data_IF_743298056695
#
_entry.id   IF_743298056695
#
_cell.length_a   1.000
_cell.length_b   1.000
_cell.length_c   1.000
_cell.angle_alpha   90.00
_cell.angle_beta   90.00
_cell.angle_gamma   90.00
#
_symmetry.space_group_name_H-M   'P 1'
#
loop_
_entity.id
_entity.type
_entity.pdbx_description
1 polymer ?
#
# COMPACT_ATOMS: atom_id res chain seq x y z
N UNK A 1 -18.02 -27.78 28.08
CA UNK A 1 -19.16 -26.59 27.65
C UNK A 1 -18.27 -25.44 28.32
N UNK A 2 -17.34 -25.14 26.72
CA UNK A 2 -16.37 -24.00 26.91
C UNK A 2 -16.91 -22.59 27.06
N UNK A 3 -17.41 -21.81 27.94
CA UNK A 3 -17.71 -20.77 28.25
C UNK A 3 -17.25 -19.68 27.62
N UNK A 4 -17.91 -18.97 26.59
CA UNK A 4 -16.80 -17.48 25.64
C UNK A 4 -17.14 -16.75 26.13
N UNK A 5 -15.95 -16.02 27.24
CA UNK A 5 -15.68 -14.85 27.95
C UNK A 5 -15.98 -13.92 27.45
N UNK A 6 -16.63 -13.09 27.15
CA UNK A 6 -17.07 -12.28 26.72
C UNK A 6 -16.50 -10.52 27.53
N UNK A 7 -15.76 -10.40 27.28
CA UNK A 7 -15.26 -8.61 27.51
C UNK A 7 -15.95 -7.66 27.38
N UNK A 8 -16.30 -7.17 28.78
CA UNK A 8 -17.37 -5.65 28.21
C UNK A 8 -16.77 -4.51 28.81
N UNK A 9 -16.42 -3.65 28.26
CA UNK A 9 -16.24 -2.15 28.55
C UNK A 9 -16.96 -1.11 28.57
N UNK A 10 -16.86 0.17 29.29
CA UNK A 10 -18.03 0.97 29.03
C UNK A 10 -18.21 1.93 27.75
N UNK A 11 -19.08 2.34 27.64
CA UNK A 11 -19.05 3.38 26.54
C UNK A 11 -17.92 4.30 26.16
N UNK A 12 -17.45 4.84 27.00
CA UNK A 12 -15.90 5.69 27.42
C UNK A 12 -14.69 4.91 26.81
N UNK A 13 -14.58 3.76 27.51
CA UNK A 13 -13.35 3.08 27.34
C UNK A 13 -13.39 1.92 26.21
N UNK A 14 -14.65 1.96 25.73
CA UNK A 14 -15.11 0.98 24.11
C UNK A 14 -14.57 1.58 23.27
N UNK A 15 -14.79 3.17 23.48
CA UNK A 15 -14.46 4.27 22.09
C UNK A 15 -12.76 4.32 22.26
N UNK A 16 -12.16 4.56 23.29
CA UNK A 16 -11.29 4.71 23.46
C UNK A 16 -10.05 3.91 22.68
N UNK A 17 -10.55 2.31 23.31
CA UNK A 17 -9.93 1.51 22.87
C UNK A 17 -10.13 1.21 21.19
N UNK A 18 -10.98 1.51 20.55
CA UNK A 18 -12.08 1.40 19.50
C UNK A 18 -10.49 2.31 18.07
N UNK A 19 -10.37 4.01 19.11
CA UNK A 19 -9.47 4.40 18.33
C UNK A 19 -7.98 4.38 18.60
N UNK A 20 -7.41 3.69 19.75
CA UNK A 20 -6.40 2.96 19.55
C UNK A 20 -6.28 1.58 18.42
N UNK A 21 -7.39 0.96 18.38
CA UNK A 21 -6.91 0.09 17.54
C UNK A 21 -6.79 0.39 16.15
N UNK A 22 -7.80 1.56 16.12
CA UNK A 22 -7.88 2.14 14.36
C UNK A 22 -6.32 2.99 14.35
N UNK A 23 -5.34 3.28 15.53
CA UNK A 23 -4.61 3.98 15.48
C UNK A 23 -3.24 3.00 14.68
N UNK A 24 -3.31 2.13 15.34
CA UNK A 24 -2.10 0.97 15.20
C UNK A 24 -2.72 0.28 14.06
N UNK A 25 -3.50 0.14 13.03
CA UNK A 25 -3.68 -0.17 11.88
C UNK A 25 -2.91 0.74 10.83
N UNK A 26 -3.50 2.16 11.44
CA UNK A 26 -2.59 3.12 10.24
C UNK A 26 -1.33 3.14 10.71
N UNK A 27 -0.49 2.71 11.68
CA UNK A 27 0.83 3.04 12.31
C UNK A 27 1.15 1.71 11.30
N UNK A 28 0.51 0.65 11.03
CA UNK A 28 1.31 -0.70 10.32
C UNK A 28 1.46 -0.47 8.92
N UNK A 29 0.51 -0.19 8.38
CA UNK A 29 0.39 0.44 6.91
C UNK A 29 1.44 1.29 6.94
N UNK A 30 1.58 2.49 7.40
CA UNK A 30 3.11 3.37 6.82
C UNK A 30 4.05 2.88 7.08
N UNK A 31 4.50 1.55 8.36
CA UNK A 31 5.59 0.65 8.06
C UNK A 31 5.72 0.06 7.27
N UNK A 32 4.60 -0.24 6.67
CA UNK A 32 4.95 -1.58 5.64
C UNK A 32 4.89 -0.69 4.21
N UNK A 33 4.63 0.81 3.76
CA UNK A 33 4.46 1.37 3.20
C UNK A 33 6.32 1.94 2.51
N UNK A 34 6.97 2.75 3.95
CA UNK A 34 7.90 3.12 4.34
C UNK A 34 9.30 1.79 3.66
N UNK A 35 9.08 0.73 3.66
CA UNK A 35 9.37 -0.39 3.62
C UNK A 35 9.44 -1.24 1.92
N UNK A 36 8.80 -0.13 1.71
CA UNK A 36 8.37 -0.72 -0.12
C UNK A 36 9.25 -0.33 -0.65
N UNK A 37 10.20 -1.29 -1.97
CA UNK A 37 10.93 -0.94 -2.50
C UNK A 37 11.02 0.17 -3.53
N UNK A 38 11.40 1.29 -4.09
CA UNK A 38 11.38 2.22 -4.99
C UNK A 38 10.44 1.53 -6.13
N UNK A 39 10.84 0.05 -6.86
CA UNK A 39 10.13 -0.42 -7.94
C UNK A 39 8.28 -0.25 -7.51
N UNK A 40 8.05 -1.05 -5.64
CA UNK A 40 6.99 -0.94 -5.38
C UNK A 40 6.03 0.35 -5.23
N UNK A 41 6.81 1.35 -4.34
CA UNK A 41 6.52 2.71 -4.55
C UNK A 41 6.43 3.01 -5.65
N UNK A 42 7.03 3.24 -7.13
CA UNK A 42 6.89 2.65 -8.51
C UNK A 42 5.31 3.21 -8.75
N UNK A 43 5.27 1.64 -8.83
CA UNK A 43 3.75 0.60 -9.05
C UNK A 43 2.74 1.37 -8.66
N UNK A 44 2.59 1.65 -6.92
CA UNK A 44 2.02 2.05 -6.14
C UNK A 44 1.49 3.67 -7.09
N UNK A 45 2.17 4.42 -6.88
CA UNK A 45 2.19 5.81 -7.50
C UNK A 45 1.54 5.58 -9.05
N UNK A 46 2.07 5.23 -9.88
CA UNK A 46 1.49 4.67 -10.95
C UNK A 46 -0.05 4.26 -11.14
N UNK A 47 0.03 3.14 -10.55
CA UNK A 47 -1.55 2.96 -9.52
C UNK A 47 -2.55 3.91 -9.27
N UNK A 48 -1.92 5.17 -8.64
CA UNK A 48 -2.45 6.11 -8.41
C UNK A 48 -2.89 7.41 -9.14
N UNK A 49 -2.25 7.33 -10.01
CA UNK A 49 -2.12 7.75 -11.92
C UNK A 49 -3.10 7.32 -12.58
N UNK A 50 -3.75 6.03 -12.49
CA UNK A 50 -4.52 5.09 -12.96
C UNK A 50 -4.52 4.80 -14.34
N UNK A 51 -2.59 4.30 -14.45
CA UNK A 51 -1.98 3.19 -15.24
C UNK A 51 -2.30 1.70 -15.27
N UNK A 52 -2.66 1.60 -16.37
CA UNK A 52 -2.96 -0.02 -16.89
C UNK A 52 -1.63 -1.10 -16.77
N UNK A 53 -1.56 -1.80 -16.34
CA UNK A 53 -0.21 -3.08 -16.29
C UNK A 53 0.21 -2.52 -17.56
N UNK A 54 -0.29 -2.89 -18.37
CA UNK A 54 0.68 -2.69 -19.92
C UNK A 54 1.37 -1.42 -19.94
N UNK A 55 0.59 -0.35 -19.85
CA UNK A 55 1.54 1.16 -19.65
C UNK A 55 3.20 0.97 -18.46
N UNK A 56 2.32 0.79 -17.58
CA UNK A 56 3.56 0.11 -16.51
C UNK A 56 4.22 -0.51 -17.10
N UNK A 57 4.51 -1.61 -17.82
CA UNK A 57 5.06 -2.75 -18.36
C UNK A 57 6.12 -2.23 -19.32
N UNK A 58 5.58 -0.98 -20.23
CA UNK A 58 6.02 -0.21 -21.22
C UNK A 58 7.16 0.16 -20.56
N UNK A 59 6.99 0.96 -20.00
CA UNK A 59 7.68 1.91 -18.85
C UNK A 59 9.02 1.31 -18.25
N UNK A 60 8.93 -0.07 -17.88
CA UNK A 60 9.59 -0.67 -16.88
C UNK A 60 10.22 -1.39 -17.52
N UNK A 61 10.37 -1.84 -19.00
CA UNK A 61 10.75 -2.57 -19.76
C UNK A 61 10.50 -4.12 -19.45
N UNK A 62 9.16 -4.83 -18.65
CA UNK A 62 9.21 -6.16 -17.92
C UNK A 62 7.66 -6.49 -18.82
N UNK A 63 7.45 -7.29 -18.27
CA UNK A 63 6.06 -8.01 -19.34
C UNK A 63 4.89 -7.63 -18.21
N UNK A 64 3.63 -7.69 -19.14
CA UNK A 64 2.56 -6.83 -18.32
C UNK A 64 2.00 -8.11 -16.86
N UNK A 65 2.03 -9.24 -17.30
CA UNK A 65 2.25 -10.34 -16.26
C UNK A 65 3.09 -9.91 -15.16
N UNK A 66 4.23 -9.45 -15.20
CA UNK A 66 5.14 -9.41 -14.19
C UNK A 66 5.08 -8.22 -13.43
N UNK A 67 3.94 -7.17 -13.67
CA UNK A 67 3.25 -6.18 -13.23
C UNK A 67 2.24 -6.54 -12.58
N UNK A 68 1.23 -7.68 -13.36
CA UNK A 68 -0.13 -7.80 -12.37
C UNK A 68 0.84 -8.79 -11.28
N UNK A 69 2.19 -9.58 -11.47
CA UNK A 69 2.30 -9.67 -10.29
C UNK A 69 2.77 -9.26 -8.90
N UNK A 70 3.51 -7.91 -9.71
CA UNK A 70 3.18 -7.01 -8.13
C UNK A 70 2.42 -5.85 -7.30
N UNK A 71 1.70 -5.70 -8.37
CA UNK A 71 0.09 -5.62 -8.23
C UNK A 71 -0.04 -6.18 -7.01
N UNK A 72 -0.34 -7.69 -7.33
CA UNK A 72 -1.20 -8.81 -6.56
C UNK A 72 -0.06 -8.99 -5.28
N UNK A 73 1.12 -9.09 -5.02
CA UNK A 73 2.13 -8.85 -4.09
C UNK A 73 1.77 -7.45 -3.29
N UNK A 74 1.94 -6.51 -3.89
CA UNK A 74 1.33 -5.18 -3.14
C UNK A 74 -0.16 -4.94 -2.26
N UNK A 75 -1.18 -5.68 -3.28
CA UNK A 75 -2.73 -6.06 -2.21
C UNK A 75 -2.16 -7.07 -1.49
N UNK A 76 -1.75 -8.20 -1.08
CA UNK A 76 -1.25 -9.24 -0.36
C UNK A 76 -0.64 -8.44 0.86
N UNK A 77 0.58 -7.59 0.30
CA UNK A 77 0.97 -7.09 1.62
C UNK A 77 0.50 -6.20 2.46
N UNK A 78 -0.46 -5.24 1.99
CA UNK A 78 -1.22 -4.50 2.57
C UNK A 78 -3.03 -4.77 3.00
N UNK A 79 -2.87 -6.46 2.50
CA UNK A 79 -4.34 -6.96 3.15
C UNK A 79 -5.36 -6.42 2.59
N UNK A 80 -5.31 -5.84 1.25
CA UNK A 80 -6.39 -5.44 0.36
C UNK A 80 -6.88 -6.35 -0.63
N UNK A 81 -8.09 -6.09 -1.16
CA UNK A 81 -9.01 -6.84 -1.88
C UNK A 81 -8.56 -6.23 -3.72
N UNK A 82 -8.87 -5.02 -3.61
CA UNK A 82 -8.15 -4.61 -4.97
C UNK A 82 -7.71 -3.61 -4.98
N UNK A 83 -7.54 -2.72 -6.79
CA UNK A 83 -6.66 -1.43 -6.91
C UNK A 83 -7.49 -0.31 -5.96
N UNK A 84 -8.79 -0.09 -5.66
CA UNK A 84 -9.46 0.50 -4.78
C UNK A 84 -8.64 0.78 -3.45
N UNK A 85 -8.89 0.31 -2.94
CA UNK A 85 -7.60 -0.50 -1.65
C UNK A 85 -6.56 0.12 -1.49
N UNK A 86 -5.47 -0.29 -2.58
CA UNK A 86 -4.26 0.45 -3.17
C UNK A 86 -4.23 1.88 -2.83
N UNK A 87 -5.20 2.19 -3.53
CA UNK A 87 -5.44 3.76 -3.97
C UNK A 87 -5.74 4.45 -2.56
N UNK A 88 -6.23 3.86 -1.87
CA UNK A 88 -6.85 4.86 -0.27
C UNK A 88 -5.38 4.17 0.60
N UNK A 89 -4.76 3.19 0.59
CA UNK A 89 -3.69 3.01 1.61
C UNK A 89 -2.67 4.22 0.71
N UNK A 90 -2.12 4.24 -0.14
CA UNK A 90 -1.47 5.42 -0.64
C UNK A 90 -1.77 6.91 -0.07
N UNK A 91 -3.13 7.30 -0.03
CA UNK A 91 -3.23 8.65 0.68
C UNK A 91 -3.29 8.56 2.06
N UNK A 92 -3.71 7.06 2.83
CA UNK A 92 -3.52 6.91 3.94
C UNK A 92 -2.53 7.40 4.64
N UNK A 93 -1.17 7.07 4.12
CA UNK A 93 0.33 6.76 4.35
C UNK A 93 0.76 7.93 3.62
N UNK A 94 0.41 9.08 3.11
CA UNK A 94 0.60 9.90 2.48
C UNK A 94 1.97 10.19 1.17
N UNK A 95 2.08 8.98 0.94
CA UNK A 95 2.63 8.27 -0.54
C UNK A 95 2.41 9.57 -1.21
N UNK A 96 1.43 9.55 -2.26
CA UNK A 96 0.83 10.21 -3.26
C UNK A 96 1.35 11.32 -3.45
N UNK A 97 0.42 12.04 -1.76
CA UNK A 97 1.15 13.33 -1.69
C UNK A 97 2.35 13.72 -1.71
N UNK A 98 3.40 13.22 -1.09
CA UNK A 98 4.72 13.16 -1.56
C UNK A 98 4.98 13.03 -2.28
N UNK A 99 4.57 12.29 -3.41
CA UNK A 99 5.06 12.46 -4.71
C UNK A 99 4.36 13.68 -5.54
N UNK A 100 3.36 13.88 -5.16
CA UNK A 100 2.56 14.80 -5.72
C UNK A 100 3.57 16.50 -5.62
N UNK A 101 3.86 16.71 -4.35
CA UNK A 101 5.15 17.66 -3.51
C UNK A 101 6.49 17.38 -4.49
N UNK A 102 6.95 16.47 -4.79
CA UNK A 102 8.19 16.38 -5.57
C UNK A 102 8.26 15.23 -6.78
N UNK A 103 7.43 16.24 -7.73
CA UNK A 103 7.07 15.11 -9.09
C UNK A 103 8.53 15.09 -9.70
N UNK A 104 8.80 13.34 -9.51
CA UNK A 104 10.37 13.09 -10.01
C UNK A 104 10.85 11.91 -8.77
N UNK A 105 9.98 12.45 -7.62
CA UNK A 105 10.72 11.13 -6.76
C UNK A 105 9.87 9.47 -7.18
N UNK A 106 10.51 8.56 -7.06
CA UNK A 106 9.97 7.39 -7.73
C UNK A 106 9.63 7.12 -9.11
N UNK A 107 10.51 7.36 -9.65
CA UNK A 107 10.82 7.85 -11.49
C UNK A 107 11.24 6.66 -12.06
N UNK A 108 10.52 6.39 -13.15
CA UNK A 108 11.28 4.49 -14.01
C UNK A 108 12.75 4.86 -13.98
N UNK A 109 13.71 5.45 -13.89
CA UNK A 109 14.99 5.22 -14.19
C UNK A 109 15.63 5.07 -12.79
N UNK A 110 14.95 5.21 -11.45
CA UNK A 110 15.26 4.65 -10.22
C UNK A 110 15.08 3.19 -10.17
N UNK A 111 13.62 2.60 -10.77
CA UNK A 111 13.76 1.41 -11.41
C UNK A 111 14.91 0.70 -12.01
N UNK A 112 15.44 0.80 -12.99
CA UNK A 112 16.41 0.20 -13.47
C UNK A 112 17.48 -0.26 -12.73
N UNK A 113 18.01 -0.41 -11.41
CA UNK A 113 18.75 -0.75 -10.74
C UNK A 113 18.17 -2.08 -9.77
N UNK A 114 17.12 -2.25 -10.10
CA UNK A 114 16.12 -3.02 -9.07
C UNK A 114 15.82 -4.78 -9.58
N UNK A 115 15.90 -5.41 -10.93
CA UNK A 115 15.90 -6.30 -11.72
C UNK A 115 16.86 -7.41 -10.95
N UNK A 116 16.81 -7.86 -10.05
CA UNK A 116 17.20 -9.20 -9.22
C UNK A 116 15.59 -9.65 -8.69
N UNK A 117 15.34 -10.69 -9.44
CA UNK A 117 14.85 -11.71 -9.00
C UNK A 117 15.11 -12.74 -7.63
#
# INVERSE_FOLDING_TARGET
MAQMDKIYFCSTIAQKVFDLVNQMEKIKQIECMQALTVYDKYILVRICQEASSKQIAYEVGHSKRTVEGHRTKLMQKFEVKNVAGLVKIAFLTKLYDHYLSNPGLYDVTLCAKTSSL
#
